data_IF_260594661594
#
_entry.id   IF_260594661594
#
_cell.length_a   1.000
_cell.length_b   1.000
_cell.length_c   1.000
_cell.angle_alpha   90.00
_cell.angle_beta   90.00
_cell.angle_gamma   90.00
#
_symmetry.space_group_name_H-M   'P 1'
#
loop_
_entity.id
_entity.type
_entity.pdbx_description
1 polymer ?
#
# COMPACT_ATOMS: atom_id res chain seq x y z
N UNK A 1 -29.72 46.82 -9.16
CA UNK A 1 -29.40 45.99 -9.69
C UNK A 1 -28.28 45.77 -10.25
N UNK A 2 -26.97 45.63 -9.55
CA UNK A 2 -26.46 44.54 -8.80
C UNK A 2 -25.03 44.00 -9.12
N UNK A 3 -24.64 45.33 -9.25
CA UNK A 3 -22.42 44.78 -10.04
C UNK A 3 -21.93 44.57 -8.78
N UNK A 4 -22.24 45.22 -7.53
CA UNK A 4 -21.49 44.80 -6.25
C UNK A 4 -21.43 43.38 -5.59
N UNK A 5 -22.70 42.71 -5.81
CA UNK A 5 -22.31 41.11 -4.89
C UNK A 5 -21.75 40.14 -5.63
N UNK A 6 -21.67 40.43 -7.21
CA UNK A 6 -20.51 39.23 -7.69
C UNK A 6 -19.34 39.23 -7.38
N UNK A 7 -18.56 40.37 -7.07
CA UNK A 7 -17.07 40.80 -6.56
C UNK A 7 -16.95 39.72 -5.59
N UNK A 8 -17.81 40.17 -4.33
CA UNK A 8 -17.47 39.54 -3.21
C UNK A 8 -17.76 37.66 -3.18
N UNK A 9 -18.83 37.44 -4.15
CA UNK A 9 -19.21 35.79 -4.06
C UNK A 9 -17.37 34.74 -4.53
N UNK A 10 -16.73 35.86 -5.46
CA UNK A 10 -15.50 35.15 -6.32
C UNK A 10 -14.34 35.52 -5.20
N UNK A 11 -13.92 36.35 -4.24
CA UNK A 11 -13.23 36.41 -3.43
C UNK A 11 -13.34 35.53 -2.55
N UNK A 12 -14.58 35.32 -2.05
CA UNK A 12 -14.68 34.43 -0.62
C UNK A 12 -14.23 32.61 -1.31
N UNK A 13 -14.56 32.73 -2.28
CA UNK A 13 -14.50 30.96 -3.49
C UNK A 13 -13.03 31.10 -3.28
N UNK A 14 -12.32 31.93 -3.59
CA UNK A 14 -10.42 31.64 -3.85
C UNK A 14 -10.26 31.59 -2.63
N UNK A 15 -10.50 32.38 -1.20
CA UNK A 15 -10.26 32.18 -0.18
C UNK A 15 -10.31 30.23 0.22
N UNK A 16 -11.33 30.25 0.68
CA UNK A 16 -12.06 28.71 0.45
C UNK A 16 -11.25 27.65 0.17
N UNK A 17 -10.94 27.48 -1.15
CA UNK A 17 -10.31 26.77 -2.33
C UNK A 17 -8.68 26.95 -1.64
N UNK A 18 -8.25 28.12 -1.08
CA UNK A 18 -6.53 28.04 -0.65
C UNK A 18 -6.47 27.67 0.50
N UNK A 19 -7.94 27.91 1.12
CA UNK A 19 -8.29 26.90 2.84
C UNK A 19 -7.84 25.42 2.84
N UNK A 20 -8.46 25.13 1.71
CA UNK A 20 -8.69 23.48 1.43
C UNK A 20 -7.58 22.95 1.32
N UNK A 21 -6.37 23.33 0.35
CA UNK A 21 -5.54 23.32 -0.43
C UNK A 21 -4.41 23.36 0.82
N UNK A 22 -4.02 24.05 1.57
CA UNK A 22 -3.44 24.27 2.57
C UNK A 22 -3.11 22.84 4.15
N UNK A 23 -4.97 23.14 3.97
CA UNK A 23 -5.54 22.31 5.13
C UNK A 23 -5.37 20.31 4.25
N UNK A 24 -5.19 20.10 3.04
CA UNK A 24 -4.92 18.96 2.83
C UNK A 24 -3.60 18.63 2.70
N UNK A 25 -2.86 19.57 2.22
CA UNK A 25 -1.16 19.60 2.76
C UNK A 25 -0.27 19.23 4.23
N UNK A 26 -1.30 20.02 5.11
CA UNK A 26 -0.80 19.75 6.50
C UNK A 26 -1.46 18.29 6.63
N UNK A 27 -2.73 17.47 6.39
CA UNK A 27 -3.25 16.38 6.45
C UNK A 27 -2.44 15.48 5.88
N UNK A 28 -1.85 15.58 4.58
CA UNK A 28 -0.78 15.07 4.26
C UNK A 28 0.43 14.25 5.28
N UNK A 29 1.64 15.79 5.46
CA UNK A 29 2.66 15.41 6.35
C UNK A 29 2.31 15.33 7.18
N UNK A 30 1.28 15.62 8.28
CA UNK A 30 0.85 15.10 9.61
C UNK A 30 0.41 13.71 9.62
N UNK A 31 0.00 13.14 8.58
CA UNK A 31 -0.34 11.51 8.36
C UNK A 31 0.91 11.33 7.89
N UNK A 32 1.50 11.53 7.13
CA UNK A 32 3.51 11.02 7.33
C UNK A 32 3.98 11.41 8.33
N UNK A 33 4.21 11.71 9.28
CA UNK A 33 4.96 12.17 10.68
C UNK A 33 4.34 11.23 11.68
N UNK A 34 3.06 10.66 11.43
CA UNK A 34 2.27 9.87 12.63
C UNK A 34 2.46 8.73 11.75
N UNK A 35 2.73 7.92 10.63
CA UNK A 35 3.60 7.42 10.00
C UNK A 35 4.61 6.75 10.59
N UNK A 36 5.22 7.62 10.84
CA UNK A 36 6.55 7.35 11.32
C UNK A 36 6.81 7.15 12.38
N UNK A 37 5.88 7.27 13.40
CA UNK A 37 5.80 7.00 15.08
C UNK A 37 4.80 5.75 14.69
N UNK A 38 4.33 5.44 14.29
CA UNK A 38 3.62 4.26 14.56
C UNK A 38 3.48 3.80 13.11
N UNK A 39 3.88 2.74 12.41
CA UNK A 39 4.14 2.72 11.13
C UNK A 39 2.60 1.56 10.57
N UNK A 40 2.09 1.82 10.14
CA UNK A 40 0.48 1.13 9.69
C UNK A 40 0.96 -0.39 9.23
N UNK A 41 0.55 -1.00 9.39
CA UNK A 41 0.20 -2.71 9.72
C UNK A 41 -0.30 -3.27 8.53
N UNK A 42 0.44 -4.36 7.82
CA UNK A 42 0.25 -4.55 6.81
C UNK A 42 -0.98 -4.52 6.04
N UNK A 43 -2.21 -5.12 6.53
CA UNK A 43 -3.57 -5.36 6.48
C UNK A 43 -3.88 -3.64 5.89
N UNK A 44 -3.02 -2.71 5.96
CA UNK A 44 -3.37 -1.38 5.98
C UNK A 44 -2.75 -0.81 4.39
N UNK A 45 -2.12 -1.40 4.27
CA UNK A 45 -1.35 -1.04 3.15
C UNK A 45 -1.68 -1.56 1.86
N UNK A 46 -1.51 -0.19 0.77
CA UNK A 46 -1.37 -1.04 -0.57
C UNK A 46 -0.29 -2.10 -0.90
N UNK A 47 -0.58 -3.07 -1.98
CA UNK A 47 0.13 -3.64 -2.97
C UNK A 47 1.70 -2.31 -3.32
N UNK A 48 1.26 -1.44 -3.74
CA UNK A 48 2.80 -0.28 -3.85
C UNK A 48 2.95 0.15 -2.88
N UNK A 49 2.43 0.05 -1.82
CA UNK A 49 3.29 0.61 -0.60
C UNK A 49 3.92 -0.80 0.02
N UNK A 50 3.33 -1.57 -0.22
CA UNK A 50 4.27 -3.11 0.41
C UNK A 50 4.90 -3.48 -0.27
N UNK A 51 5.43 -3.38 -1.54
CA UNK A 51 5.93 -3.72 -2.37
C UNK A 51 7.42 -2.45 -2.07
N UNK A 52 7.22 -1.89 -1.45
CA UNK A 52 8.50 -0.72 -0.45
C UNK A 52 9.18 -1.23 0.09
N UNK A 53 8.67 -1.76 1.09
CA UNK A 53 8.96 -2.42 2.43
C UNK A 53 10.69 -3.75 2.17
N UNK A 54 11.07 -3.20 3.04
CA UNK A 54 12.46 -4.41 3.33
C UNK A 54 11.75 -5.29 4.12
N UNK A 55 12.42 -6.77 4.18
CA UNK A 55 12.40 -7.57 5.59
C UNK A 55 12.13 -7.52 6.40
N UNK A 56 12.76 -6.70 7.26
CA UNK A 56 12.84 -6.25 8.24
C UNK A 56 11.37 -5.02 8.79
N UNK A 57 10.87 -4.66 7.60
CA UNK A 57 9.65 -3.96 7.86
C UNK A 57 8.55 -4.62 7.45
N UNK A 58 8.50 -5.86 7.08
CA UNK A 58 7.56 -6.48 6.56
C UNK A 58 6.97 -7.20 8.03
N UNK A 59 8.09 -7.91 8.24
CA UNK A 59 8.07 -8.66 9.82
C UNK A 59 7.98 -7.67 10.63
N UNK A 60 8.44 -6.31 11.23
CA UNK A 60 7.97 -5.52 12.50
C UNK A 60 6.00 -4.90 12.33
N UNK A 61 5.75 -4.72 10.65
CA UNK A 61 4.17 -4.34 10.25
C UNK A 61 3.28 -5.38 10.19
N UNK A 62 3.99 -6.81 10.83
CA UNK A 62 2.98 -7.73 10.68
C UNK A 62 1.83 -7.25 12.00
N UNK A 63 0.58 -7.44 11.27
CA UNK A 63 -1.02 -7.38 12.26
C UNK A 63 -0.80 -8.04 13.14
N UNK A 64 -1.93 -8.66 13.97
CA UNK A 64 -1.93 -9.33 15.04
C UNK A 64 -2.16 -10.44 14.86
N UNK A 65 -1.49 -11.83 15.29
CA UNK A 65 -1.83 -13.10 14.92
C UNK A 65 -1.71 -13.43 13.84
N UNK A 66 -0.87 -12.83 12.69
CA UNK A 66 -0.01 -12.69 11.59
C UNK A 66 1.13 -13.60 11.63
N UNK A 67 1.68 -14.92 10.66
CA UNK A 67 2.78 -14.91 10.88
C UNK A 67 3.99 -14.53 9.75
N UNK A 68 5.41 -14.85 10.45
CA UNK A 68 6.12 -14.44 9.05
C UNK A 68 7.27 -15.76 9.30
N UNK A 69 7.58 -16.23 8.36
CA UNK A 69 8.19 -17.26 7.96
C UNK A 69 9.09 -17.30 7.09
N UNK A 70 10.49 -17.65 6.91
CA UNK A 70 11.49 -17.27 6.16
C UNK A 70 12.29 -18.69 5.56
N UNK A 71 12.34 -19.18 4.73
CA UNK A 71 13.09 -20.49 5.00
C UNK A 71 13.52 -20.84 3.47
N UNK A 72 14.82 -21.24 2.92
CA UNK A 72 15.08 -21.25 1.69
C UNK A 72 14.78 -20.31 0.58
N UNK A 73 15.04 -18.54 0.95
CA UNK A 73 14.78 -17.94 0.09
C UNK A 73 13.70 -17.39 -0.54
N UNK A 74 12.30 -17.70 0.56
CA UNK A 74 11.48 -17.59 0.53
C UNK A 74 10.73 -17.24 1.90
N UNK A 75 9.81 -16.36 1.69
CA UNK A 75 8.97 -15.69 2.71
C UNK A 75 7.56 -15.92 2.44
N UNK A 76 6.76 -16.36 3.37
CA UNK A 76 5.40 -16.75 3.76
C UNK A 76 5.30 -15.44 5.07
N UNK A 77 4.44 -14.39 4.95
CA UNK A 77 3.54 -13.89 5.22
C UNK A 77 2.04 -14.56 5.57
N UNK A 78 1.54 -14.88 6.86
CA UNK A 78 -0.36 -15.50 6.41
C UNK A 78 -1.01 -14.46 7.74
N UNK A 79 -1.88 -14.67 7.47
CA UNK A 79 -3.27 -14.07 8.55
C UNK A 79 -3.17 -15.01 9.76
N UNK A 80 -3.92 -14.93 10.57
CA UNK A 80 -4.64 -15.82 12.12
C UNK A 80 -5.06 -16.95 11.27
N UNK A 81 -6.26 -16.79 10.31
CA UNK A 81 -6.49 -18.02 10.06
C UNK A 81 -5.49 -19.08 8.86
N UNK A 82 -4.06 -18.78 8.75
CA UNK A 82 -3.31 -19.36 7.93
C UNK A 82 -3.17 -19.24 6.32
N UNK A 83 -4.21 -18.28 6.04
CA UNK A 83 -4.68 -17.87 4.52
C UNK A 83 -2.76 -16.77 4.17
N UNK A 84 -2.21 -17.24 2.94
CA UNK A 84 -1.40 -16.45 2.25
C UNK A 84 -2.01 -15.00 2.42
N UNK A 85 -1.37 -13.86 2.39
CA UNK A 85 -1.56 -12.27 2.38
C UNK A 85 -0.02 -11.68 1.54
N UNK A 86 1.06 -12.24 1.96
CA UNK A 86 2.23 -11.61 1.12
C UNK A 86 3.07 -13.20 1.01
N UNK A 87 3.51 -13.10 0.01
CA UNK A 87 4.45 -14.66 -0.28
C UNK A 87 6.14 -13.63 -1.44
N UNK A 88 6.72 -14.30 -0.83
CA UNK A 88 8.34 -14.02 -1.79
C UNK A 88 8.85 -14.75 -2.15
N UNK A 89 9.07 -15.48 -3.63
CA UNK A 89 9.22 -16.32 -3.59
C UNK A 89 10.50 -16.01 -5.02
N UNK A 90 11.40 -16.98 -5.34
CA UNK A 90 12.48 -16.71 -6.16
C UNK A 90 11.89 -16.81 -7.60
N UNK A 91 12.77 -16.62 -8.77
CA UNK A 91 12.29 -16.72 -10.15
C UNK A 91 11.77 -18.11 -10.00
N UNK A 92 10.27 -18.22 -11.16
CA UNK A 92 9.72 -19.49 -11.39
C UNK A 92 10.12 -19.82 -13.13
N UNK A 93 8.73 -20.29 -12.94
CA UNK A 93 8.25 -20.70 -14.63
C UNK A 93 7.47 -19.18 -15.82
N UNK A 94 7.13 -18.39 -14.78
CA UNK A 94 6.24 -17.32 -14.81
C UNK A 94 6.82 -16.10 -15.03
N UNK A 95 8.02 -16.10 -14.14
CA UNK A 95 9.10 -14.94 -14.04
C UNK A 95 10.53 -15.05 -13.90
N UNK A 96 11.50 -14.72 -14.18
CA UNK A 96 12.81 -14.69 -14.52
C UNK A 96 13.86 -13.93 -12.85
N UNK A 97 12.94 -13.40 -12.00
CA UNK A 97 12.92 -12.42 -11.25
C UNK A 97 12.37 -12.66 -9.87
N UNK A 98 13.41 -11.78 -8.73
CA UNK A 98 12.44 -12.85 -7.26
C UNK A 98 11.18 -12.03 -7.70
N UNK A 99 10.57 -12.35 -6.95
CA UNK A 99 8.71 -11.61 -6.96
C UNK A 99 7.95 -11.91 -5.88
N UNK A 100 7.61 -11.08 -5.49
CA UNK A 100 5.99 -10.67 -4.30
C UNK A 100 5.17 -10.79 -5.29
N UNK A 101 3.86 -12.26 -4.49
CA UNK A 101 2.55 -12.17 -3.95
C UNK A 101 1.99 -11.42 -3.48
N UNK A 102 1.20 -10.64 -3.05
CA UNK A 102 0.04 -9.91 -2.52
C UNK A 102 -1.73 -10.75 -3.01
N UNK A 103 -2.03 -10.93 -1.51
CA UNK A 103 -3.24 -11.77 -1.98
C UNK A 103 -4.09 -10.32 -1.19
N UNK A 104 -5.56 -10.66 -1.70
CA UNK A 104 -7.13 -9.83 -1.25
C UNK A 104 -7.36 -10.63 0.00
N UNK A 105 -8.22 -10.38 0.71
CA UNK A 105 -9.02 -10.99 1.83
C UNK A 105 -9.21 -12.05 1.63
N UNK A 106 -9.95 -12.23 0.37
CA UNK A 106 -10.53 -13.96 -0.35
C UNK A 106 -9.52 -14.96 -0.93
N UNK A 107 -8.08 -14.44 -1.09
CA UNK A 107 -7.33 -15.22 -1.32
C UNK A 107 -6.81 -15.25 -2.72
N UNK A 108 -7.46 -14.16 -3.38
CA UNK A 108 -7.09 -13.72 -4.54
C UNK A 108 -5.64 -13.01 -5.28
N UNK A 109 -5.26 -13.68 -6.24
CA UNK A 109 -3.65 -12.82 -6.23
C UNK A 109 -4.16 -11.43 -6.86
N UNK A 110 -3.45 -10.29 -6.13
CA UNK A 110 -3.12 -8.86 -6.40
C UNK A 110 -2.60 -8.16 -7.65
N UNK A 111 -2.23 -7.32 -8.59
CA UNK A 111 -1.06 -6.43 -9.37
C UNK A 111 -0.54 -5.55 -8.04
N UNK A 112 0.20 -4.81 -8.46
CA UNK A 112 0.95 -3.79 -8.03
C UNK A 112 -0.19 -2.37 -7.69
N UNK A 113 -1.17 -2.31 -8.35
CA UNK A 113 -2.17 -1.42 -8.49
C UNK A 113 -3.23 -1.86 -7.49
N UNK A 114 -3.29 -2.75 -6.72
CA UNK A 114 -4.62 -3.35 -6.30
C UNK A 114 -5.26 -4.11 -6.50
N UNK A 115 -5.43 -4.56 -8.16
CA UNK A 115 -6.55 -5.27 -8.94
C UNK A 115 -6.16 -6.87 -8.98
N UNK A 116 -7.11 -7.29 -8.98
CA UNK A 116 -7.40 -8.91 -8.86
C UNK A 116 -6.84 -9.32 -10.34
N UNK A 117 -5.83 -9.75 -10.29
CA UNK A 117 -5.55 -10.44 -11.58
C UNK A 117 -5.51 -12.43 -11.79
N UNK A 118 -5.32 -13.08 -12.52
CA UNK A 118 -4.92 -14.17 -12.52
C UNK A 118 -4.13 -14.20 -11.94
N UNK A 119 -3.60 -15.80 -11.35
CA UNK A 119 -2.32 -16.14 -10.64
C UNK A 119 -1.26 -16.46 -12.00
N UNK A 120 -2.03 -16.90 -12.82
CA UNK A 120 -1.16 -17.41 -13.96
C UNK A 120 -0.31 -15.90 -15.11
N UNK A 121 -0.82 -14.82 -14.47
CA UNK A 121 -0.28 -13.56 -15.06
C UNK A 121 1.07 -12.98 -14.58
N UNK A 122 2.11 -12.45 -14.86
CA UNK A 122 2.93 -12.03 -14.79
C UNK A 122 2.66 -10.72 -14.06
N UNK A 123 1.53 -10.54 -13.78
CA UNK A 123 0.89 -9.40 -12.98
C UNK A 123 0.86 -9.51 -11.64
N UNK A 124 0.75 -10.93 -11.39
CA UNK A 124 0.76 -11.66 -9.92
C UNK A 124 2.12 -11.80 -9.72
N UNK A 125 3.06 -11.32 -10.23
CA UNK A 125 4.40 -11.15 -9.70
C UNK A 125 4.98 -9.92 -10.03
N UNK A 126 5.19 -9.40 -9.07
CA UNK A 126 5.75 -8.31 -8.45
C UNK A 126 7.11 -8.18 -8.27
N UNK A 127 7.69 -7.50 -9.09
CA UNK A 127 9.17 -7.54 -8.46
C UNK A 127 9.58 -7.00 -7.68
N UNK A 128 10.32 -7.99 -6.91
CA UNK A 128 11.19 -7.56 -5.70
C UNK A 128 12.48 -7.60 -5.10
N UNK A 129 13.48 -7.03 -4.84
CA UNK A 129 14.52 -7.51 -4.73
C UNK A 129 15.53 -6.57 -3.21
N UNK A 130 14.35 -6.21 -2.31
CA UNK A 130 14.70 -5.63 -0.96
C UNK A 130 14.91 -6.69 -0.07
N UNK A 131 15.94 -7.68 -0.03
CA UNK A 131 16.59 -8.92 0.97
C UNK A 131 16.92 -8.20 2.02
#
# INVERSE_FOLDING_TARGET
>A
MDAANDASKVAKAADKANDALKAARVVDKASDAGKLFNPPKLDKLSPKEIVDLNIQELKGRLPEGWTFNEHNGRVHIKNSKGDYKIRIDPPDRITDYNHMHIYDENGKPLDINGNIVNRKSPDAHIPWDKY
#
